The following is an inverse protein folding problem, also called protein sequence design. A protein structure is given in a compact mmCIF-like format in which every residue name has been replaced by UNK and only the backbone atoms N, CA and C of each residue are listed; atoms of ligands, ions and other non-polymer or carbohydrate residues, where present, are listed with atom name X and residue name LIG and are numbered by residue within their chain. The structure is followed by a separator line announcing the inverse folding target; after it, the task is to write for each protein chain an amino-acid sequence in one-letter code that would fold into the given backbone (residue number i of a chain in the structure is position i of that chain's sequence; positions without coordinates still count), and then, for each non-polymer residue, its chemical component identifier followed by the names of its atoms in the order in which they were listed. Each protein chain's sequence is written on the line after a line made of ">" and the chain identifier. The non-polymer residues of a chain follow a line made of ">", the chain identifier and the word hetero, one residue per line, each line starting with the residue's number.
data_IF_913780595904
#
_entry.id   IF_913780595904
#
_cell.length_a   1.000
_cell.length_b   1.000
_cell.length_c   1.000
_cell.angle_alpha   90.00
_cell.angle_beta   90.00
_cell.angle_gamma   90.00
#
_symmetry.space_group_name_H-M   'P 1'
#
loop_
_entity.id
_entity.type
_entity.pdbx_description
1 polymer ?
#
# COMPACT_ATOMS: atom_id res chain seq x y z
N UNK A 1 11.81 -6.41 36.11
CA UNK A 1 11.15 -7.05 34.79
C UNK A 1 11.79 -7.49 33.70
N UNK A 2 12.87 -8.62 33.51
CA UNK A 2 13.17 -9.03 32.14
C UNK A 2 12.49 -8.88 30.80
N UNK A 3 12.73 -7.96 30.15
CA UNK A 3 12.09 -8.05 29.39
C UNK A 3 12.87 -9.07 28.23
N UNK A 4 12.13 -10.44 27.46
CA UNK A 4 12.25 -10.74 26.60
C UNK A 4 12.84 -10.00 25.66
N UNK A 5 14.37 -10.86 25.16
CA UNK A 5 14.79 -9.85 24.41
C UNK A 5 14.65 -10.49 22.70
N UNK A 6 13.36 -9.88 22.22
CA UNK A 6 12.67 -10.81 21.13
C UNK A 6 13.64 -10.70 20.28
N UNK A 7 14.25 -11.28 19.50
CA UNK A 7 15.58 -11.86 17.95
C UNK A 7 14.23 -11.10 17.09
N UNK A 8 14.92 -9.42 16.48
CA UNK A 8 14.25 -9.42 15.39
C UNK A 8 14.44 -10.04 14.08
N UNK A 9 13.51 -11.02 13.44
CA UNK A 9 12.73 -11.82 12.49
C UNK A 9 13.28 -10.58 11.33
N UNK A 10 12.23 -9.82 11.42
CA UNK A 10 12.04 -8.94 10.13
C UNK A 10 12.95 -7.66 9.93
N UNK A 11 13.81 -7.49 8.94
CA UNK A 11 14.53 -5.88 8.36
C UNK A 11 13.37 -4.72 8.93
N UNK A 12 12.85 -5.11 7.86
CA UNK A 12 11.26 -3.94 7.79
C UNK A 12 9.99 -5.05 7.36
N UNK A 13 9.42 -4.04 8.23
CA UNK A 13 7.55 -4.59 8.17
C UNK A 13 6.94 -3.65 8.05
N UNK A 14 6.19 -3.51 6.73
CA UNK A 14 5.89 -2.37 5.84
C UNK A 14 3.93 -2.30 5.98
N UNK A 15 3.42 -1.10 5.82
CA UNK A 15 1.78 -1.40 6.02
C UNK A 15 1.08 -0.47 5.30
N UNK A 16 0.75 -0.53 4.24
CA UNK A 16 0.13 -0.10 3.19
C UNK A 16 -0.83 -0.60 2.39
N UNK A 17 -1.17 0.22 1.14
CA UNK A 17 -2.61 -0.21 0.41
C UNK A 17 -1.61 -1.57 -0.22
N UNK A 18 -2.42 -2.92 -0.48
CA UNK A 18 -2.55 -3.91 -1.36
C UNK A 18 -3.17 -3.67 -2.35
N UNK A 19 -2.52 -3.04 -3.87
CA UNK A 19 -3.25 -2.64 -4.84
C UNK A 19 -2.61 -3.30 -6.13
N UNK A 20 -3.47 -4.42 -6.93
CA UNK A 20 -3.16 -4.52 -7.90
C UNK A 20 -2.86 -3.85 -9.32
N UNK A 21 -1.94 -3.81 -9.71
CA UNK A 21 -1.85 -2.99 -10.99
C UNK A 21 -2.41 -3.93 -12.41
N UNK A 22 -3.43 -3.15 -13.08
CA UNK A 22 -4.03 -3.48 -14.55
C UNK A 22 -3.39 -2.52 -15.53
N UNK A 23 -2.02 -2.82 -16.10
CA UNK A 23 -1.38 -2.43 -17.06
C UNK A 23 -2.37 -2.59 -18.41
N UNK A 24 -2.53 -1.41 -18.83
CA UNK A 24 -2.82 -1.58 -20.91
C UNK A 24 -2.31 -0.34 -21.34
N UNK A 25 -1.90 -0.58 -22.66
CA UNK A 25 -1.06 0.30 -23.83
C UNK A 25 -2.60 1.09 -24.20
N UNK A 26 -2.65 2.81 -24.40
CA UNK A 26 -3.54 3.36 -24.79
C UNK A 26 -3.19 4.54 -25.89
N UNK A 27 -3.85 5.36 -25.80
CA UNK A 27 -3.36 6.71 -26.66
C UNK A 27 -4.11 8.14 -26.06
N UNK A 28 -3.49 8.97 -26.29
CA UNK A 28 -4.19 10.34 -25.94
C UNK A 28 -5.40 10.62 -26.09
N UNK A 29 -5.99 10.53 -27.05
CA UNK A 29 -7.37 10.61 -27.71
C UNK A 29 -7.86 9.62 -26.21
N UNK A 30 -8.45 8.26 -25.89
CA UNK A 30 -8.78 7.93 -25.12
C UNK A 30 -8.10 8.29 -23.47
N UNK A 31 -7.55 8.68 -23.17
CA UNK A 31 -7.01 9.92 -22.19
C UNK A 31 -8.22 10.93 -22.37
N UNK A 32 -8.01 11.48 -22.93
CA UNK A 32 -8.98 12.88 -22.69
C UNK A 32 -10.56 12.49 -23.15
N UNK A 33 -10.97 11.46 -24.17
CA UNK A 33 -12.34 11.04 -23.84
C UNK A 33 -12.60 10.36 -22.61
N UNK A 34 -11.87 9.91 -21.62
CA UNK A 34 -12.14 9.48 -20.11
C UNK A 34 -12.05 10.91 -19.33
N UNK A 35 -11.91 11.96 -19.87
CA UNK A 35 -11.72 13.33 -18.52
C UNK A 35 -10.25 12.92 -17.85
N UNK A 36 -9.56 12.41 -18.47
CA UNK A 36 -8.41 12.10 -17.82
C UNK A 36 -7.28 12.84 -17.32
N UNK A 37 -6.86 13.57 -16.71
CA UNK A 37 -5.29 14.32 -16.86
C UNK A 37 -4.12 13.39 -16.89
N UNK A 38 -3.54 13.29 -18.43
CA UNK A 38 -2.23 12.37 -18.36
C UNK A 38 -1.03 12.61 -17.50
N UNK A 39 -0.33 11.46 -17.19
CA UNK A 39 0.41 11.45 -16.66
C UNK A 39 0.31 11.47 -15.14
N UNK A 40 -1.01 11.68 -14.28
CA UNK A 40 -1.32 11.90 -12.85
C UNK A 40 -1.79 10.69 -12.69
N UNK A 41 -2.05 10.47 -11.00
CA UNK A 41 -2.78 9.58 -10.52
C UNK A 41 -4.14 10.26 -9.88
N UNK A 42 -5.26 9.66 -10.10
CA UNK A 42 -6.51 9.82 -9.31
C UNK A 42 -6.94 8.71 -8.65
N UNK A 43 -8.15 9.04 -7.09
CA UNK A 43 -8.54 8.05 -6.60
C UNK A 43 -9.71 8.12 -7.43
N UNK A 44 -10.47 6.78 -7.54
CA UNK A 44 -12.37 6.22 -8.39
C UNK A 44 -12.65 5.49 -7.46
N UNK A 45 -14.18 5.33 -7.83
CA UNK A 45 -14.80 4.63 -7.30
C UNK A 45 -15.07 3.53 -7.70
N UNK A 46 -15.44 2.41 -7.16
CA UNK A 46 -16.11 0.75 -7.61
C UNK A 46 -16.61 0.66 -9.17
N UNK A 47 -17.80 2.27 -9.53
CA UNK A 47 -18.10 2.14 -10.30
C UNK A 47 -17.80 2.80 -11.27
N UNK A 48 -16.60 3.37 -11.66
CA UNK A 48 -15.88 4.31 -12.76
C UNK A 48 -14.74 3.26 -12.70
N UNK A 49 -14.20 2.58 -11.87
CA UNK A 49 -13.41 1.04 -11.60
C UNK A 49 -14.04 0.10 -12.78
N UNK A 50 -14.80 -0.33 -12.27
CA UNK A 50 -15.91 -0.99 -13.50
C UNK A 50 -16.20 -0.31 -15.05
N UNK A 51 -15.96 0.66 -15.08
CA UNK A 51 -16.50 1.14 -16.44
C UNK A 51 -14.96 1.09 -17.01
N UNK A 52 -14.18 1.84 -16.25
CA UNK A 52 -12.86 2.32 -17.01
C UNK A 52 -12.43 0.62 -17.37
N UNK A 53 -12.29 -0.44 -16.68
CA UNK A 53 -11.75 -2.09 -17.26
C UNK A 53 -12.49 -2.49 -18.15
N UNK A 54 -13.59 -2.17 -18.82
CA UNK A 54 -14.69 -2.33 -19.50
C UNK A 54 -14.14 -2.12 -21.15
N UNK A 55 -13.39 -1.23 -21.08
CA UNK A 55 -12.52 0.01 -22.05
C UNK A 55 -10.99 -0.34 -22.23
N UNK A 56 -10.38 -0.97 -21.28
CA UNK A 56 -9.41 -1.79 -21.62
C UNK A 56 -9.20 -2.90 -22.08
N UNK A 57 -8.68 -3.33 -23.36
CA UNK A 57 -8.35 -4.07 -24.33
C UNK A 57 -7.43 -5.49 -23.99
N UNK A 58 -6.22 -5.22 -24.19
CA UNK A 58 -5.31 -6.04 -23.57
C UNK A 58 -4.15 -5.57 -22.13
N UNK A 59 -4.48 -6.50 -20.78
CA UNK A 59 -4.19 -6.02 -19.89
C UNK A 59 -3.23 -6.94 -19.31
N UNK A 60 -2.48 -6.60 -18.37
CA UNK A 60 -1.25 -6.65 -17.75
C UNK A 60 -1.70 -6.91 -16.04
N UNK A 61 -2.03 -7.92 -15.37
CA UNK A 61 -1.88 -7.56 -14.03
C UNK A 61 -0.71 -8.04 -13.22
N UNK A 62 -0.35 -7.28 -12.55
CA UNK A 62 0.80 -7.31 -11.26
C UNK A 62 1.05 -7.44 -10.14
N UNK A 63 0.90 -7.54 -8.82
CA UNK A 63 0.84 -7.01 -7.80
C UNK A 63 1.48 -5.60 -7.54
N UNK A 64 1.09 -4.57 -7.06
CA UNK A 64 1.31 -3.13 -6.64
C UNK A 64 1.83 -2.73 -5.60
N UNK A 65 1.36 -0.96 -5.41
CA UNK A 65 1.18 -0.74 -4.10
C UNK A 65 2.79 -0.12 -3.56
N UNK A 66 2.53 1.25 -3.06
CA UNK A 66 3.81 1.30 -2.95
C UNK A 66 4.89 1.12 -2.03
N UNK A 67 4.06 0.86 -0.59
CA UNK A 67 5.19 -0.48 0.39
C UNK A 67 5.17 -1.27 0.00
N UNK A 68 4.11 -1.88 -0.75
CA UNK A 68 4.22 -3.48 -1.13
C UNK A 68 5.40 -3.70 -1.98
N UNK A 69 5.69 -2.51 -3.05
CA UNK A 69 7.02 -2.54 -4.44
C UNK A 69 8.25 -2.30 -3.25
N UNK A 70 8.40 -1.32 -2.25
CA UNK A 70 9.77 -1.23 -1.63
C UNK A 70 9.85 -2.22 -0.71
N UNK A 71 9.08 -3.31 -0.08
CA UNK A 71 8.97 -4.31 0.15
C UNK A 71 9.76 -5.77 -0.65
N UNK A 72 8.93 -5.84 -1.56
CA UNK A 72 9.98 -6.53 -2.98
C UNK A 72 10.65 -6.09 -3.46
N UNK A 73 11.45 -5.14 -3.65
CA UNK A 73 12.39 -4.59 -3.74
C UNK A 73 13.66 -4.53 -2.87
N UNK A 74 13.26 -4.60 -1.65
CA UNK A 74 14.28 -5.03 0.02
C UNK A 74 14.77 -6.56 -0.61
N UNK A 75 13.20 -7.47 -0.60
CA UNK A 75 13.36 -8.79 -0.77
C UNK A 75 13.96 -9.29 -1.60
N UNK A 76 13.90 -8.37 -2.91
CA UNK A 76 14.96 -8.86 -4.02
C UNK A 76 16.85 -9.17 -3.65
N UNK A 77 16.61 -7.56 -2.92
CA UNK A 77 18.33 -7.80 -2.40
C UNK A 77 18.61 -8.30 -1.21
N UNK A 78 17.57 -9.58 -0.85
CA UNK A 78 18.54 -10.34 0.39
C UNK A 78 17.42 -9.82 1.89
N UNK A 79 16.87 -8.91 1.97
CA UNK A 79 16.42 -8.48 3.32
C UNK A 79 14.84 -9.30 3.63
N UNK A 80 14.85 -9.36 4.79
CA UNK A 80 13.51 -10.46 5.32
C UNK A 80 12.47 -9.24 5.35
N UNK A 81 11.69 -9.48 4.70
CA UNK A 81 10.06 -8.64 4.93
C UNK A 81 9.21 -8.88 5.17
N UNK A 82 8.24 -7.83 5.70
CA UNK A 82 6.72 -8.64 5.72
C UNK A 82 5.88 -7.20 5.32
N UNK A 83 4.55 -7.71 5.26
CA UNK A 83 3.43 -7.01 4.82
C UNK A 83 2.51 -6.90 5.47
N UNK A 84 1.58 -5.60 5.49
CA UNK A 84 0.72 -5.56 6.26
C UNK A 84 -0.34 -4.86 5.38
N UNK A 85 -1.30 -5.26 4.84
CA UNK A 85 -2.68 -4.75 3.69
C UNK A 85 -3.45 -5.93 3.91
N UNK A 86 -4.67 -5.20 3.27
CA UNK A 86 -5.72 -5.88 3.06
C UNK A 86 -6.27 -6.19 1.67
N UNK A 87 -6.54 -7.40 1.10
CA UNK A 87 -7.24 -7.85 -0.01
C UNK A 87 -8.57 -8.08 0.54
N UNK A 88 -9.47 -8.79 -0.31
CA UNK A 88 -10.42 -9.72 -0.53
C UNK A 88 -10.63 -11.07 -0.90
N UNK A 89 -11.12 -11.67 -0.57
CA UNK A 89 -10.81 -13.42 -1.01
C UNK A 89 -11.61 -13.66 -1.90
N UNK A 90 -11.15 -12.37 -3.34
CA UNK A 90 -11.59 -12.88 -4.35
C UNK A 90 -10.47 -13.13 -5.77
N UNK A 91 -10.64 -13.46 -6.94
CA UNK A 91 -9.62 -13.60 -7.85
C UNK A 91 -8.18 -12.92 -7.65
N UNK A 92 -8.40 -11.48 -7.63
CA UNK A 92 -7.37 -10.45 -7.73
C UNK A 92 -6.59 -10.19 -6.12
N UNK A 93 -7.39 -10.71 -5.18
CA UNK A 93 -6.46 -11.17 -3.68
C UNK A 93 -6.17 -12.13 -3.63
N UNK A 94 -5.93 -13.20 -4.17
CA UNK A 94 -5.44 -14.41 -4.27
C UNK A 94 -4.10 -14.10 -5.52
N UNK A 95 -3.88 -13.68 -6.74
CA UNK A 95 -3.00 -13.54 -7.36
C UNK A 95 -2.18 -11.88 -6.62
N UNK A 96 -2.56 -10.81 -6.05
CA UNK A 96 -1.71 -9.95 -5.07
C UNK A 96 -0.58 -10.92 -3.86
N UNK A 97 -1.69 -11.75 -3.31
CA UNK A 97 -0.99 -12.47 -2.51
C UNK A 97 -0.19 -13.49 -2.41
N UNK A 98 -0.44 -14.15 -3.81
CA UNK A 98 0.54 -15.33 -4.45
C UNK A 98 2.19 -14.61 -4.84
N UNK A 99 1.95 -13.29 -5.92
CA UNK A 99 2.87 -12.71 -5.88
C UNK A 99 3.45 -12.13 -5.35
N UNK A 100 3.13 -11.27 -4.12
CA UNK A 100 4.02 -10.85 -3.28
C UNK A 100 4.57 -11.52 -2.04
N UNK A 101 4.22 -12.81 -2.05
CA UNK A 101 5.00 -13.96 -1.49
C UNK A 101 5.91 -14.89 -2.57
N UNK A 102 5.61 -15.11 -3.94
CA UNK A 102 6.30 -15.53 -4.55
C UNK A 102 8.04 -14.42 -4.49
N UNK A 103 7.69 -13.68 -4.04
CA UNK A 103 8.94 -12.78 -4.27
C UNK A 103 9.91 -12.72 -2.69
N UNK A 104 9.06 -13.05 -2.12
CA UNK A 104 9.90 -13.61 -0.35
C UNK A 104 9.50 -12.52 0.53
N UNK A 105 8.24 -12.03 0.51
CA UNK A 105 7.62 -10.72 1.39
C UNK A 105 6.67 -11.65 2.34
N UNK A 106 6.48 -11.90 3.35
CA UNK A 106 5.84 -12.45 3.78
C UNK A 106 4.58 -11.75 4.23
N UNK A 107 3.45 -12.36 3.90
CA UNK A 107 1.90 -11.70 3.65
C UNK A 107 0.73 -12.62 4.89
N UNK A 108 0.38 -12.35 5.64
CA UNK A 108 -0.15 -12.74 6.53
C UNK A 108 -1.80 -12.39 6.74
N UNK A 109 -2.16 -11.19 6.78
CA UNK A 109 -3.16 -10.47 6.58
C UNK A 109 -4.26 -11.15 6.35
N UNK A 110 -5.52 -11.28 6.92
CA UNK A 110 -6.65 -12.21 6.53
C UNK A 110 -7.15 -11.58 5.41
N UNK A 111 -7.48 -12.08 4.50
CA UNK A 111 -8.36 -11.40 3.87
C UNK A 111 -10.08 -11.33 4.01
N UNK A 112 -10.36 -9.99 3.84
CA UNK A 112 -11.96 -9.87 4.04
C UNK A 112 -12.44 -11.17 2.98
N UNK A 113 -14.17 -11.21 3.71
CA UNK A 113 -14.60 -12.43 3.12
C UNK A 113 -16.00 -11.63 2.66
N UNK A 114 -16.11 -11.37 1.54
CA UNK A 114 -17.23 -10.03 0.91
C UNK A 114 -16.81 -8.66 1.49
N UNK A 115 -17.36 -7.67 1.00
CA UNK A 115 -17.47 -6.65 0.86
C UNK A 115 -16.85 -5.89 -0.36
N UNK A 116 -16.07 -4.96 0.33
CA UNK A 116 -15.26 -3.79 -0.84
C UNK A 116 -14.36 -5.40 -1.48
N UNK A 117 -14.51 -5.39 -3.00
CA UNK A 117 -13.35 -6.02 -4.20
C UNK A 117 -12.27 -5.76 -3.26
N UNK A 118 -10.77 -6.25 -3.96
CA UNK A 118 -9.55 -6.28 -4.01
C UNK A 118 -8.97 -4.73 -4.57
N UNK A 119 -8.42 -3.86 -4.06
CA UNK A 119 -8.08 -2.10 -4.49
C UNK A 119 -7.13 -2.98 -6.32
N UNK A 120 -7.44 -1.76 -6.84
CA UNK A 120 -6.65 -2.27 -8.15
C UNK A 120 -6.46 -0.65 -8.79
N UNK A 121 -5.02 -0.41 -9.32
CA UNK A 121 -4.62 1.00 -10.03
C UNK A 121 -4.74 0.59 -11.53
N UNK A 122 -5.56 1.39 -12.60
CA UNK A 122 -5.94 0.74 -13.44
C UNK A 122 -4.98 1.76 -14.55
N UNK A 123 -3.54 1.82 -14.58
CA UNK A 123 -2.52 2.34 -15.61
C UNK A 123 -2.61 2.29 -17.02
N UNK A 124 -3.00 3.55 -17.45
CA UNK A 124 -2.99 3.86 -18.88
C UNK A 124 -1.68 4.38 -19.39
N UNK A 125 -1.09 3.55 -20.15
CA UNK A 125 0.57 3.73 -20.69
C UNK A 125 0.26 4.48 -22.16
N UNK A 126 0.69 5.87 -22.50
CA UNK A 126 0.32 6.26 -23.83
C UNK A 126 1.65 5.72 -24.39
N UNK A 127 1.64 6.31 -25.59
CA UNK A 127 3.33 5.86 -26.50
C UNK A 127 4.93 6.64 -26.12
N UNK A 128 4.26 7.64 -25.29
CA UNK A 128 5.63 8.73 -24.57
C UNK A 128 6.11 8.34 -23.77
N UNK A 129 5.57 6.70 -22.88
CA UNK A 129 5.80 5.84 -21.71
C UNK A 129 4.97 7.13 -20.53
N UNK A 130 4.07 8.36 -20.91
CA UNK A 130 3.18 8.23 -19.53
C UNK A 130 2.36 7.60 -19.15
N UNK A 131 2.13 6.86 -17.77
CA UNK A 131 1.41 6.37 -17.08
C UNK A 131 0.19 7.32 -16.51
N UNK A 132 -0.76 7.16 -16.88
CA UNK A 132 -1.78 7.79 -16.06
C UNK A 132 -2.75 6.66 -15.17
N UNK A 133 -2.46 6.92 -14.21
CA UNK A 133 -3.19 6.01 -13.04
C UNK A 133 -4.42 6.31 -12.63
N UNK A 134 -5.57 5.27 -12.38
CA UNK A 134 -7.33 5.39 -11.54
C UNK A 134 -7.11 4.28 -11.16
N UNK A 135 -6.98 4.63 -9.57
CA UNK A 135 -6.86 3.92 -8.48
C UNK A 135 -8.08 3.63 -7.34
N UNK A 136 -8.88 2.31 -7.38
CA UNK A 136 -9.65 1.68 -6.83
C UNK A 136 -9.07 1.35 -5.04
N UNK A 137 -9.27 2.11 -4.26
CA UNK A 137 -8.68 1.54 -3.29
C UNK A 137 -9.37 0.09 -2.27
N UNK A 138 -10.38 -0.35 -2.70
CA UNK A 138 -11.33 -1.09 -2.39
C UNK A 138 -10.66 -1.14 -1.34
N UNK A 139 -10.40 -3.09 -0.73
CA UNK A 139 -10.42 -3.76 0.46
C UNK A 139 -8.99 -3.10 1.33
N UNK A 140 -7.98 -2.86 0.41
CA UNK A 140 -6.61 -1.77 1.04
C UNK A 140 -7.16 -0.80 1.62
N UNK A 141 -8.63 -0.06 1.94
CA UNK A 141 -8.73 0.99 2.60
C UNK A 141 -9.50 0.50 4.04
N UNK A 142 -9.39 -0.43 3.99
CA UNK A 142 -10.28 -1.26 5.29
C UNK A 142 -9.26 -1.92 6.57
N UNK A 143 -8.15 -1.27 6.40
CA UNK A 143 -7.34 -1.62 7.36
C UNK A 143 -7.55 -1.56 9.06
N UNK A 144 -7.86 -1.89 9.33
CA UNK A 144 -8.18 -1.40 10.90
C UNK A 144 -6.84 -2.08 12.01
N UNK A 145 -7.32 -1.60 13.29
CA UNK A 145 -6.09 -1.79 14.01
C UNK A 145 -6.18 -3.53 14.64
N UNK A 146 -7.40 -4.13 14.55
CA UNK A 146 -6.89 -5.35 14.62
C UNK A 146 -6.26 -6.45 13.95
N UNK A 147 -6.23 -5.52 12.15
CA UNK A 147 -4.63 -6.40 11.76
C UNK A 147 -3.90 -5.74 12.06
N UNK A 148 -3.18 -5.10 12.92
CA UNK A 148 -1.96 -4.87 13.15
C UNK A 148 -1.43 -5.70 14.29
N UNK A 149 -0.86 -6.91 14.14
CA UNK A 149 -0.27 -7.90 14.72
C UNK A 149 0.83 -7.79 15.44
N UNK A 150 0.35 -7.19 16.98
CA UNK A 150 1.89 -7.33 17.77
C UNK A 150 3.10 -8.09 18.17
N UNK A 151 2.43 -9.18 17.75
CA UNK A 151 3.79 -10.09 17.62
C UNK A 151 4.50 -10.10 16.20
N UNK A 152 3.89 -9.29 15.30
CA UNK A 152 5.12 -9.12 14.05
C UNK A 152 5.70 -8.00 14.48
N UNK A 153 4.75 -6.86 14.63
CA UNK A 153 5.73 -5.81 14.77
C UNK A 153 6.83 -5.50 15.99
N UNK A 154 6.77 -6.35 16.93
CA UNK A 154 7.82 -7.03 17.96
C UNK A 154 8.71 -7.46 17.41
N UNK A 155 8.86 -8.03 16.03
CA UNK A 155 9.93 -8.59 15.82
C UNK A 155 10.59 -8.01 14.32
N UNK A 156 9.76 -7.02 13.70
CA UNK A 156 10.38 -5.98 12.88
C UNK A 156 11.45 -5.19 13.34
N UNK A 157 12.71 -4.91 13.01
CA UNK A 157 13.93 -3.61 12.98
C UNK A 157 12.93 -2.31 12.65
N UNK A 158 12.32 -2.45 11.78
CA UNK A 158 11.68 -1.10 10.92
C UNK A 158 10.32 -1.39 11.29
N UNK A 159 9.38 -0.43 11.00
CA UNK A 159 7.91 -0.42 10.63
C UNK A 159 7.98 0.90 10.00
N UNK A 160 7.57 0.29 8.98
CA UNK A 160 7.22 1.26 7.25
C UNK A 160 5.98 1.52 7.25
N UNK A 161 5.83 2.67 7.21
CA UNK A 161 4.40 3.30 6.23
C UNK A 161 4.38 4.64 5.42
N UNK A 162 3.39 4.77 4.90
CA UNK A 162 2.92 5.52 3.65
C UNK A 162 1.95 6.68 3.92
N UNK A 163 1.96 7.83 3.13
CA UNK A 163 1.25 8.53 3.61
C UNK A 163 -0.24 8.47 2.64
N UNK A 164 -0.21 7.39 2.12
CA UNK A 164 -1.47 7.00 1.58
C UNK A 164 -2.27 6.51 2.40
N UNK A 165 -2.00 5.91 3.24
CA UNK A 165 -3.25 5.46 4.78
C UNK A 165 -3.58 6.45 5.27
N UNK A 166 -3.96 7.56 4.77
CA UNK A 166 -3.94 8.87 5.55
C UNK A 166 -5.77 8.80 4.27
N UNK A 167 -5.91 8.38 3.46
CA UNK A 167 -7.00 8.73 2.68
C UNK A 167 -8.23 7.18 3.36
N UNK A 168 -7.63 6.96 4.25
CA UNK A 168 -8.75 5.78 5.17
C UNK A 168 -8.88 6.22 6.79
N UNK A 169 -9.70 6.81 7.29
CA UNK A 169 -9.17 6.75 9.00
C UNK A 169 -9.02 5.43 9.39
N UNK A 170 -9.68 4.50 9.22
CA UNK A 170 -9.67 3.18 9.72
C UNK A 170 -7.70 2.68 9.46
N UNK A 171 -7.50 2.74 8.64
CA UNK A 171 -6.17 3.08 7.89
C UNK A 171 -4.70 4.22 8.77
N UNK A 172 -5.35 4.70 8.71
CA UNK A 172 -4.52 5.87 9.85
C UNK A 172 -4.55 5.51 11.05
N UNK A 173 -5.56 5.17 11.80
CA UNK A 173 -5.54 4.70 13.38
C UNK A 173 -4.70 3.33 13.49
N UNK A 174 -5.11 2.64 12.11
CA UNK A 174 -4.00 1.25 12.12
C UNK A 174 -2.53 1.49 12.24
N UNK A 175 -2.14 2.22 11.45
CA UNK A 175 -0.94 2.88 10.98
C UNK A 175 -0.37 3.56 12.23
N UNK A 176 -0.71 4.47 12.93
CA UNK A 176 -0.93 5.17 14.48
C UNK A 176 -0.47 3.86 15.76
N UNK A 177 -1.54 2.81 15.23
CA UNK A 177 -0.99 1.94 16.24
C UNK A 177 0.35 1.15 15.84
N UNK A 178 0.50 0.86 15.02
CA UNK A 178 1.55 0.25 14.46
C UNK A 178 3.00 0.72 15.12
N UNK A 179 2.99 2.23 15.08
CA UNK A 179 3.69 3.31 14.82
C UNK A 179 3.99 3.78 16.45
N UNK A 180 3.07 2.93 17.45
CA UNK A 180 3.25 3.27 18.45
C UNK A 180 3.64 2.34 19.54
N UNK A 181 3.66 1.01 18.24
CA UNK A 181 4.10 -0.63 19.43
C UNK A 181 5.84 -0.31 18.79
N UNK A 182 5.93 -0.12 17.79
CA UNK A 182 7.41 -0.13 17.32
C UNK A 182 8.62 0.31 18.21
N UNK A 183 8.22 1.38 18.49
CA UNK A 183 9.55 1.82 19.93
C UNK A 183 9.28 1.21 21.11
N UNK A 184 8.21 0.42 21.31
CA UNK A 184 7.74 -0.68 22.66
C UNK A 184 8.80 -1.42 22.52
N UNK A 185 8.78 -1.47 20.98
CA UNK A 185 9.41 -3.40 21.11
C UNK A 185 10.96 -3.60 20.75
N UNK A 186 11.64 -1.74 20.54
CA UNK A 186 13.38 -1.47 19.84
C UNK A 186 12.72 -1.35 18.54
N UNK A 187 11.93 -1.24 18.02
CA UNK A 187 12.36 -0.69 16.65
C UNK A 187 12.11 0.45 16.12
N UNK A 188 12.51 0.81 14.64
CA UNK A 188 12.17 2.04 14.37
C UNK A 188 11.06 2.23 13.63
N UNK A 189 11.20 3.90 13.60
CA UNK A 189 9.42 4.06 12.53
C UNK A 189 10.13 4.47 11.42
N UNK A 190 9.42 3.89 10.09
CA UNK A 190 9.98 4.69 8.85
C UNK A 190 8.83 5.19 8.11
N UNK A 191 8.64 6.54 7.66
CA UNK A 191 7.44 7.07 6.81
C UNK A 191 7.67 7.41 5.53
N UNK A 192 7.31 7.70 4.73
CA UNK A 192 7.13 8.33 3.42
C UNK A 192 5.94 9.03 3.64
N UNK A 193 6.02 10.37 2.37
CA UNK A 193 4.53 11.49 2.30
C UNK A 193 4.28 10.90 1.44
N UNK A 194 4.65 10.37 0.54
CA UNK A 194 3.89 9.53 -0.62
C UNK A 194 3.90 10.58 -1.59
N UNK A 195 2.51 11.00 -2.35
CA UNK A 195 2.19 12.03 -3.11
C UNK A 195 2.15 13.70 -2.41
N UNK A 196 2.04 14.46 -3.74
CA UNK A 196 1.86 15.70 -3.01
C UNK A 196 0.36 15.78 -2.71
N UNK A 197 -0.63 15.38 -3.36
CA UNK A 197 -1.65 15.03 -2.80
C UNK A 197 -2.11 15.22 -1.27
N UNK A 198 -1.62 14.02 -1.12
CA UNK A 198 -1.30 13.69 0.29
C UNK A 198 -1.14 14.46 1.72
N UNK A 199 -0.21 14.96 0.94
CA UNK A 199 0.96 16.36 1.95
C UNK A 199 -0.15 17.36 1.70
N UNK A 200 -0.82 17.57 0.67
CA UNK A 200 -1.56 19.16 0.77
C UNK A 200 -2.62 18.56 1.94
N UNK A 201 -3.23 17.86 1.63
CA UNK A 201 -4.46 17.44 2.35
C UNK A 201 -4.49 16.80 3.76
N UNK A 202 -3.41 16.50 4.05
CA UNK A 202 -3.26 16.01 5.82
C UNK A 202 -1.94 16.16 6.42
N UNK A 203 -1.13 17.76 6.16
CA UNK A 203 0.10 18.50 6.56
C UNK A 203 0.42 18.37 7.58
N UNK A 204 -1.04 19.15 8.54
CA UNK A 204 -0.71 19.22 9.70
C UNK A 204 -0.82 17.99 10.26
N UNK A 205 -1.12 16.75 10.41
CA UNK A 205 -1.55 15.44 10.54
C UNK A 205 0.24 14.91 10.48
N UNK A 206 0.66 15.27 8.99
CA UNK A 206 2.22 14.41 8.58
C UNK A 206 3.30 15.23 9.76
N UNK A 207 2.95 17.08 10.25
CA UNK A 207 3.94 17.74 11.17
C UNK A 207 3.90 16.57 12.51
N UNK A 208 2.39 16.43 13.00
CA UNK A 208 2.49 15.53 14.02
C UNK A 208 3.13 14.78 14.43
N UNK A 209 2.91 13.96 13.07
CA UNK A 209 3.90 12.29 13.20
C UNK A 209 5.25 12.97 13.38
N UNK A 210 5.80 13.70 12.35
CA UNK A 210 6.93 14.28 12.36
C UNK A 210 7.39 14.03 13.70
N UNK A 211 6.88 14.64 14.95
CA UNK A 211 7.13 15.18 16.25
C UNK A 211 7.21 14.59 17.41
N UNK A 212 6.62 12.96 16.77
CA UNK A 212 5.71 12.00 17.84
C UNK A 212 6.40 11.07 17.68
N UNK A 213 6.66 10.39 16.51
CA UNK A 213 6.92 9.08 16.25
C UNK A 213 7.87 8.48 15.26
N UNK A 214 8.84 9.46 14.32
CA UNK A 214 9.75 9.07 13.10
C UNK A 214 11.37 9.00 13.20
N UNK A 215 11.67 7.96 12.88
CA UNK A 215 12.56 7.62 13.29
C UNK A 215 13.60 8.27 11.82
N UNK A 216 12.88 7.83 10.77
CA UNK A 216 13.27 8.04 9.54
C UNK A 216 12.33 8.53 8.87
N UNK A 217 12.36 9.60 7.66
CA UNK A 217 11.51 10.02 6.81
C UNK A 217 11.98 10.08 5.62
N UNK A 218 10.77 10.15 4.34
CA UNK A 218 11.10 10.18 2.72
C UNK A 218 10.18 11.06 2.44
N UNK A 219 10.62 11.93 2.26
CA UNK A 219 10.08 13.33 1.49
C UNK A 219 9.30 12.95 0.08
#
# INVERSE_FOLDING_TARGET
>A
MYGLDIKKAYDVVGIGNAILDILAMTNDAFIESQGMKKGTMMLIDETRAADLYSHMLQTKEVSGGSAANTLAGMASLGSKTAFIGKVCNDAMGKIYRHDLQAVGVEFTTPSIEGGKPTGCSYILITPDAQRTMNTYLGAGSEIYEADIDEALIAKAKIVYGEGYQWSSPHNKDALRKAFKLAPKHGGKVAFTLSDVFCVEAHRADFQNLLDEHLDILFP
#
